data_IF_391440831008
#
_entry.id   IF_391440831008
#
_cell.length_a   1.000
_cell.length_b   1.000
_cell.length_c   1.000
_cell.angle_alpha   90.00
_cell.angle_beta   90.00
_cell.angle_gamma   90.00
#
_symmetry.space_group_name_H-M   'P 1'
#
loop_
_entity.id
_entity.type
_entity.pdbx_description
1 polymer ?
#
# COMPACT_ATOMS: atom_id res chain seq x y z
N UNK A 1 0.75 7.49 14.52
CA UNK A 1 0.43 5.73 14.02
C UNK A 1 0.18 6.06 12.76
N UNK A 2 0.50 4.92 11.95
CA UNK A 2 0.20 5.33 10.91
C UNK A 2 -0.95 4.46 10.44
N UNK A 3 -1.33 4.49 8.95
CA UNK A 3 -2.58 4.02 8.59
C UNK A 3 -2.41 3.17 7.58
N UNK A 4 -3.49 2.29 7.12
CA UNK A 4 -3.40 0.96 6.16
C UNK A 4 -3.68 1.82 4.79
N UNK A 5 -2.86 1.58 3.85
CA UNK A 5 -3.86 1.66 2.07
C UNK A 5 -4.01 0.51 1.52
N UNK A 6 -4.85 0.15 0.72
CA UNK A 6 -4.76 -0.68 0.19
C UNK A 6 -4.98 -0.50 -1.08
N UNK A 7 -4.51 -1.25 -2.11
CA UNK A 7 -4.48 -1.66 -3.98
C UNK A 7 -5.95 -3.53 -3.82
N UNK A 8 -6.86 -2.91 -4.12
CA UNK A 8 -7.38 -3.96 -4.82
C UNK A 8 -7.50 -4.65 -6.27
N UNK A 9 -7.22 -4.98 -6.59
CA UNK A 9 -6.90 -5.55 -8.43
C UNK A 9 -8.83 -6.31 -8.45
N UNK A 10 -8.74 -6.32 -9.68
CA UNK A 10 -10.17 -6.58 -10.11
C UNK A 10 -10.18 -7.98 -10.11
N UNK A 11 -9.12 -9.40 -9.82
CA UNK A 11 -9.68 -10.68 -9.55
C UNK A 11 -9.15 -10.59 -8.64
N UNK A 12 -9.69 -10.02 -7.37
CA UNK A 12 -9.63 -10.08 -6.10
C UNK A 12 -8.53 -9.88 -5.20
N UNK A 13 -7.13 -9.74 -5.70
CA UNK A 13 -6.06 -9.96 -5.42
C UNK A 13 -5.88 -8.53 -4.60
N UNK A 14 -5.59 -8.48 -3.39
CA UNK A 14 -5.43 -7.33 -2.11
C UNK A 14 -3.70 -7.02 -1.95
N UNK A 15 -3.45 -5.97 -2.09
CA UNK A 15 -2.16 -5.39 -1.59
C UNK A 15 -2.02 -4.17 -0.84
N UNK A 16 -1.98 -4.46 0.32
CA UNK A 16 -1.42 -3.36 1.37
C UNK A 16 -0.03 -2.65 1.93
N UNK A 17 -0.78 -1.65 2.10
CA UNK A 17 0.37 -0.57 2.91
C UNK A 17 0.60 0.32 3.52
N UNK A 18 1.38 0.36 4.59
CA UNK A 18 1.35 1.20 6.06
C UNK A 18 1.51 2.99 6.08
N UNK A 19 1.08 3.98 6.19
CA UNK A 19 1.58 5.08 6.31
C UNK A 19 0.63 6.14 7.17
N UNK A 20 1.12 6.81 8.01
CA UNK A 20 0.43 7.97 8.71
C UNK A 20 -0.04 9.22 8.30
N UNK A 21 -0.89 9.13 9.26
CA UNK A 21 -2.63 9.97 8.80
C UNK A 21 -2.55 11.22 7.88
N UNK A 22 -1.90 11.98 8.05
CA UNK A 22 -1.35 13.03 7.06
C UNK A 22 -0.73 12.69 5.89
N UNK A 23 -0.48 11.73 5.43
CA UNK A 23 0.03 11.02 4.38
C UNK A 23 -1.31 10.29 3.63
N UNK A 24 -2.21 9.63 3.97
CA UNK A 24 -3.03 9.42 3.10
C UNK A 24 -3.58 10.25 1.66
N UNK A 25 -3.54 11.59 2.02
CA UNK A 25 -4.58 12.40 0.80
C UNK A 25 -2.91 12.85 0.30
N UNK A 26 -1.98 13.06 0.36
CA UNK A 26 -0.73 13.48 0.04
C UNK A 26 0.02 12.42 -1.31
N UNK A 27 -0.27 11.00 -0.24
CA UNK A 27 -0.28 9.83 -0.87
C UNK A 27 -1.11 9.35 -2.37
N UNK A 28 -2.45 9.53 -2.47
CA UNK A 28 -3.31 9.41 -3.33
C UNK A 28 -3.08 11.30 -4.47
N UNK A 29 -2.53 11.74 -4.04
CA UNK A 29 -2.36 13.08 -4.40
C UNK A 29 -1.30 13.05 -5.33
N UNK A 30 -0.09 12.38 -4.57
CA UNK A 30 1.07 12.34 -5.37
C UNK A 30 0.88 11.05 -6.71
N UNK A 31 0.17 10.35 -6.21
CA UNK A 31 -0.46 9.44 -7.22
C UNK A 31 -1.05 9.36 -8.55
N UNK A 32 -1.84 10.41 -8.13
CA UNK A 32 -3.12 11.27 -9.28
C UNK A 32 -2.42 11.95 -10.44
N UNK A 33 -1.08 12.95 -9.43
CA UNK A 33 -0.25 13.18 -10.23
C UNK A 33 0.52 12.93 -11.28
N UNK A 34 1.18 11.36 -10.43
CA UNK A 34 2.28 10.54 -11.38
C UNK A 34 1.77 10.36 -12.52
N UNK A 35 0.05 9.99 -12.42
CA UNK A 35 -0.93 8.94 -13.52
C UNK A 35 -0.95 10.45 -14.22
N UNK A 36 -1.06 11.74 -14.04
CA UNK A 36 -1.76 12.72 -15.05
C UNK A 36 -0.74 13.62 -15.80
N UNK A 37 1.18 13.08 -15.06
CA UNK A 37 1.66 13.75 -16.04
C UNK A 37 2.39 12.57 -17.07
N UNK A 38 2.15 11.00 -16.73
CA UNK A 38 1.79 10.36 -17.46
C UNK A 38 1.42 10.22 -18.85
N UNK A 39 -0.25 10.65 -18.58
CA UNK A 39 -1.50 11.46 -19.18
C UNK A 39 -0.76 12.04 -20.05
N UNK A 40 -0.41 13.11 -19.93
CA UNK A 40 0.39 14.44 -20.55
C UNK A 40 0.99 13.82 -21.30
N UNK A 41 1.98 13.15 -21.38
CA UNK A 41 3.07 12.73 -21.85
C UNK A 41 2.49 11.85 -23.11
N UNK A 42 1.29 10.87 -22.99
CA UNK A 42 1.05 10.10 -23.87
C UNK A 42 1.26 8.71 -23.52
N UNK A 43 1.95 8.39 -22.56
CA UNK A 43 2.57 6.95 -22.05
C UNK A 43 1.06 6.03 -21.76
N UNK A 44 -0.34 7.01 -21.29
CA UNK A 44 -1.46 6.06 -20.72
C UNK A 44 -2.67 6.96 -20.84
N UNK A 45 -3.41 6.16 -21.43
CA UNK A 45 -4.87 6.95 -21.81
C UNK A 45 -5.65 7.47 -20.36
N UNK A 46 -6.75 7.93 -20.58
CA UNK A 46 -7.75 8.63 -19.45
C UNK A 46 -8.65 7.84 -18.78
N UNK A 47 -8.55 6.16 -19.69
CA UNK A 47 -9.52 5.27 -19.84
C UNK A 47 -8.38 4.18 -18.09
N UNK A 48 -7.24 4.11 -18.75
CA UNK A 48 -6.21 3.34 -17.88
C UNK A 48 -5.77 4.20 -16.58
N UNK A 49 -5.81 6.12 -16.63
CA UNK A 49 -5.27 6.72 -15.40
C UNK A 49 -6.90 6.07 -14.54
N UNK A 50 -7.97 6.41 -15.06
CA UNK A 50 -9.49 5.94 -14.32
C UNK A 50 -9.42 4.43 -13.82
N UNK A 51 -9.45 3.32 -14.53
CA UNK A 51 -8.78 2.31 -14.26
C UNK A 51 -7.67 2.03 -12.60
N UNK A 52 -6.50 2.56 -13.14
CA UNK A 52 -5.92 2.48 -12.40
C UNK A 52 -6.07 3.53 -10.06
N UNK A 53 -7.08 3.94 -10.40
CA UNK A 53 -7.56 5.24 -9.39
C UNK A 53 -8.55 4.38 -8.56
N UNK A 54 -9.79 3.43 -9.31
CA UNK A 54 -10.78 2.44 -9.15
C UNK A 54 -9.76 1.43 -8.05
N UNK A 55 -8.69 0.60 -8.65
CA UNK A 55 -8.49 0.19 -7.88
C UNK A 55 -7.46 0.64 -6.56
N UNK A 56 -7.46 1.26 -6.02
CA UNK A 56 -6.83 2.27 -4.88
C UNK A 56 -7.87 2.06 -3.72
N UNK A 57 -7.59 1.55 -2.76
CA UNK A 57 -8.33 1.88 -1.85
C UNK A 57 -7.96 2.43 -0.01
N UNK A 58 -7.77 3.77 -0.05
CA UNK A 58 -7.10 4.10 0.56
C UNK A 58 -7.95 4.28 2.06
N UNK A 59 -7.73 3.65 3.05
CA UNK A 59 -8.11 3.70 4.38
C UNK A 59 -7.49 4.09 5.15
N UNK A 60 -8.42 4.14 6.89
CA UNK A 60 -7.09 3.73 7.98
C UNK A 60 -8.00 2.57 9.12
N UNK A 61 -8.69 2.13 8.27
CA UNK A 61 -9.15 0.57 8.53
C UNK A 61 -8.79 -0.41 8.50
N UNK A 62 -8.13 -1.28 9.33
CA UNK A 62 -7.32 -2.91 9.29
C UNK A 62 -8.10 -3.65 8.76
N UNK A 63 -9.53 -3.33 9.50
CA UNK A 63 -10.17 -4.54 8.84
C UNK A 63 -10.26 -5.45 7.18
N UNK A 64 -9.88 -3.83 5.94
CA UNK A 64 -9.96 -4.02 4.70
C UNK A 64 -8.73 -4.66 4.33
N UNK A 65 -7.72 -4.57 5.13
CA UNK A 65 -6.63 -5.90 4.88
C UNK A 65 -7.03 -6.92 4.93
N UNK A 66 -8.26 -7.39 5.53
CA UNK A 66 -8.52 -9.47 5.53
C UNK A 66 -8.38 -10.19 4.19
N UNK A 67 -7.81 -11.11 4.34
CA UNK A 67 -7.36 -12.12 3.24
C UNK A 67 -6.57 -11.56 2.30
N UNK A 68 -5.70 -10.41 2.54
CA UNK A 68 -4.53 -9.73 1.83
C UNK A 68 -3.64 -10.66 1.37
N UNK A 69 -3.30 -11.24 -0.01
CA UNK A 69 -2.18 -11.81 -0.25
C UNK A 69 -0.74 -10.99 -0.89
N UNK A 70 -1.04 -9.80 -0.49
CA UNK A 70 0.25 -9.09 -0.07
C UNK A 70 -0.13 -7.82 0.75
N UNK A 71 1.20 -7.80 1.99
CA UNK A 71 1.43 -6.29 2.39
C UNK A 71 2.76 -6.38 2.44
N UNK A 72 2.62 -4.90 2.38
CA UNK A 72 4.06 -4.07 1.82
C UNK A 72 3.94 -2.50 3.02
N UNK A 73 4.38 -3.07 3.94
CA UNK A 73 5.54 -1.88 5.06
C UNK A 73 5.59 -1.08 4.69
N UNK A 74 5.50 0.30 5.02
CA UNK A 74 6.46 1.71 4.01
C UNK A 74 6.61 2.72 5.05
N UNK A 75 6.73 2.64 6.24
CA UNK A 75 7.06 3.29 7.80
C UNK A 75 8.25 3.63 7.47
N UNK A 76 8.60 4.86 8.11
CA UNK A 76 9.67 5.38 8.61
C UNK A 76 10.89 4.05 9.46
N UNK A 77 12.39 4.24 9.04
CA UNK A 77 12.96 3.38 9.73
C UNK A 77 13.51 3.78 10.91
N UNK A 78 12.51 2.94 11.61
CA UNK A 78 12.33 2.94 13.50
C UNK A 78 11.62 1.65 13.50
N UNK A 79 12.46 0.64 13.73
CA UNK A 79 12.57 -0.70 14.75
C UNK A 79 11.49 -1.12 15.36
N UNK A 80 11.23 -0.28 16.46
CA UNK A 80 10.29 -0.79 17.20
C UNK A 80 8.56 -0.35 16.66
N UNK A 81 8.68 0.72 15.47
CA UNK A 81 7.47 1.10 14.86
C UNK A 81 7.14 -0.04 13.81
N UNK A 82 7.87 -0.34 13.02
CA UNK A 82 8.37 -1.65 12.30
C UNK A 82 7.29 -2.76 12.93
N UNK A 83 7.86 -3.31 13.90
CA UNK A 83 7.73 -4.43 14.62
C UNK A 83 6.11 -4.57 15.00
N UNK A 84 5.50 -3.15 15.36
CA UNK A 84 4.06 -2.75 15.85
C UNK A 84 3.97 -3.07 14.51
N UNK A 85 3.76 -2.34 13.79
CA UNK A 85 3.06 -2.28 12.30
C UNK A 85 2.53 -3.82 11.65
N UNK A 86 4.22 -4.44 11.75
CA UNK A 86 4.06 -6.13 11.27
C UNK A 86 3.12 -6.79 12.02
N UNK A 87 3.05 -6.99 13.53
CA UNK A 87 2.26 -7.61 14.28
C UNK A 87 0.94 -7.14 13.96
N UNK A 88 0.21 -5.93 13.41
CA UNK A 88 -1.04 -5.29 13.37
C UNK A 88 -1.41 -5.81 12.09
N UNK A 89 -0.41 -5.85 11.28
CA UNK A 89 -1.08 -6.28 9.57
C UNK A 89 -0.94 -7.49 9.44
N UNK A 90 0.49 -8.06 10.17
CA UNK A 90 0.29 -9.85 9.55
C UNK A 90 -0.88 -10.78 10.05
N UNK A 91 -1.65 -10.48 10.64
CA UNK A 91 -3.19 -11.03 11.47
C UNK A 91 -3.86 -10.58 10.06
N UNK A 92 -3.70 -10.19 9.36
CA UNK A 92 -5.09 -9.88 7.80
C UNK A 92 -4.71 -10.63 7.23
N UNK A 93 -3.49 -11.19 6.81
CA UNK A 93 -2.46 -11.88 5.61
C UNK A 93 -3.61 -12.95 5.30
N UNK A 94 -3.83 -13.75 4.35
CA UNK A 94 -4.15 -14.63 3.72
C UNK A 94 -3.23 -15.94 4.22
N UNK A 95 -3.73 -17.37 4.40
CA UNK A 95 -3.08 -18.26 5.01
C UNK A 95 -1.85 -18.64 3.88
N UNK A 96 -1.74 -18.20 3.01
CA UNK A 96 -0.32 -18.09 1.82
C UNK A 96 -0.07 -16.76 1.52
N UNK A 97 -0.22 -15.71 2.38
CA UNK A 97 -0.14 -14.38 1.83
C UNK A 97 1.51 -13.85 2.48
N UNK A 98 1.91 -13.14 1.83
CA UNK A 98 3.44 -12.56 1.84
C UNK A 98 3.14 -11.11 2.69
N UNK A 99 4.28 -10.69 3.23
CA UNK A 99 4.56 -9.78 4.32
C UNK A 99 6.15 -9.31 3.55
N UNK A 100 6.04 -7.85 3.06
CA UNK A 100 7.36 -7.50 2.45
C UNK A 100 7.29 -6.17 3.79
N UNK A 101 8.60 -5.87 3.98
CA UNK A 101 9.28 -4.26 4.17
C UNK A 101 10.07 -3.91 2.85
N UNK A 102 9.17 -2.82 3.11
CA UNK A 102 10.40 -1.13 1.96
C UNK A 102 11.64 -0.57 3.04
N UNK A 103 12.58 -0.95 3.15
CA UNK A 103 13.55 0.06 4.11
C UNK A 103 13.81 0.83 3.37
N UNK A 104 13.97 2.16 3.83
CA UNK A 104 14.42 2.83 3.14
C UNK A 104 15.95 3.01 3.45
N UNK A 105 16.40 2.35 3.77
CA UNK A 105 17.93 2.16 4.21
C UNK A 105 18.41 0.58 3.72
N UNK A 106 18.54 -0.16 2.41
CA UNK A 106 19.20 -1.33 2.23
C UNK A 106 19.08 -2.34 3.16
N UNK A 107 18.19 -2.79 4.53
CA UNK A 107 18.28 -3.75 5.41
C UNK A 107 16.78 -4.33 4.75
N UNK A 108 16.84 -5.63 4.38
CA UNK A 108 15.63 -6.79 3.56
C UNK A 108 15.24 -7.10 4.78
N UNK A 109 14.41 -6.58 5.16
CA UNK A 109 13.61 -7.70 6.71
C UNK A 109 12.62 -8.67 5.73
N UNK A 110 12.90 -9.87 5.22
CA UNK A 110 11.95 -11.16 4.93
C UNK A 110 11.50 -11.41 6.25
N UNK A 111 10.02 -11.59 6.56
CA UNK A 111 9.60 -12.19 7.02
C UNK A 111 8.66 -13.00 6.47
N UNK A 112 9.08 -14.72 6.67
CA UNK A 112 8.70 -15.52 6.32
C UNK A 112 7.11 -15.95 6.79
#
# INVERSE_FOLDING_TARGET
MGLPMSVQFQDGSCYGGYFPKFQLDNGLGKIKKILNDSLKKGFITEKEVNKALLNINATVDYSLLNECDLIIEAVYENRELKAEVIIKTEKFLSPDGILASNPINNSYLKIS
#
